data_IF_615096563942
#
_entry.id   IF_615096563942
#
_cell.length_a   1.000
_cell.length_b   1.000
_cell.length_c   1.000
_cell.angle_alpha   90.00
_cell.angle_beta   90.00
_cell.angle_gamma   90.00
#
_symmetry.space_group_name_H-M   'P 1'
#
loop_
_entity.id
_entity.type
_entity.pdbx_description
1 polymer ?
#
# COMPACT_ATOMS: atom_id res chain seq x y z
N UNK A 1 1.38 16.05 10.03
CA UNK A 1 2.55 16.73 9.07
C UNK A 1 2.84 17.73 9.30
N UNK A 2 1.97 18.57 10.20
CA UNK A 2 2.72 19.35 10.53
C UNK A 2 3.15 19.98 12.44
N UNK A 3 2.98 18.42 12.67
CA UNK A 3 4.22 18.50 14.22
C UNK A 3 5.39 17.90 13.30
N UNK A 4 5.38 17.20 12.26
CA UNK A 4 6.40 17.37 11.13
C UNK A 4 7.58 18.49 10.98
N UNK A 5 6.91 19.21 10.59
CA UNK A 5 7.36 20.68 10.15
C UNK A 5 7.67 21.37 11.54
N UNK A 6 7.04 21.29 12.48
CA UNK A 6 7.54 22.18 13.27
C UNK A 6 8.89 21.29 13.97
N UNK A 7 8.70 20.07 14.33
CA UNK A 7 10.03 19.49 15.37
C UNK A 7 10.89 19.30 14.31
N UNK A 8 10.96 18.92 13.19
CA UNK A 8 12.46 18.09 12.36
C UNK A 8 12.17 19.74 10.88
N UNK A 9 11.06 20.06 10.82
CA UNK A 9 11.32 21.37 9.24
C UNK A 9 12.16 22.13 9.74
N UNK A 10 11.51 23.21 10.89
CA UNK A 10 11.87 24.48 11.28
C UNK A 10 12.92 24.44 12.32
N UNK A 11 14.20 25.45 11.87
CA UNK A 11 15.56 25.78 12.63
C UNK A 11 15.24 26.19 14.10
N UNK A 12 15.95 26.22 14.73
CA UNK A 12 15.69 27.15 15.77
C UNK A 12 16.07 28.78 15.21
N UNK A 13 15.10 29.85 16.46
CA UNK A 13 15.78 31.35 16.02
C UNK A 13 17.06 31.66 16.04
N UNK A 14 17.97 30.90 16.49
CA UNK A 14 19.58 31.46 16.06
C UNK A 14 19.98 30.68 15.00
N UNK A 15 19.62 29.78 14.95
CA UNK A 15 20.10 29.18 13.51
C UNK A 15 18.92 29.98 12.06
N UNK A 16 17.81 30.21 12.45
CA UNK A 16 17.19 31.05 11.27
C UNK A 16 18.27 32.21 11.19
N UNK A 17 18.34 32.96 12.51
CA UNK A 17 18.97 33.84 12.14
C UNK A 17 21.06 34.34 11.71
N UNK A 18 21.46 33.29 11.56
CA UNK A 18 22.59 32.93 11.12
C UNK A 18 22.23 32.63 10.01
N UNK A 19 20.96 31.95 9.49
CA UNK A 19 21.14 31.83 8.05
C UNK A 19 20.33 32.61 6.86
N UNK A 20 20.29 33.96 7.78
CA UNK A 20 19.69 35.58 7.62
C UNK A 20 18.18 34.68 6.96
N UNK A 21 17.72 34.62 7.88
CA UNK A 21 15.77 34.52 7.46
C UNK A 21 15.62 34.65 8.79
N UNK A 22 14.05 35.13 8.85
CA UNK A 22 13.64 35.82 10.25
C UNK A 22 13.38 34.69 11.11
N UNK A 23 13.57 35.35 12.53
CA UNK A 23 13.72 34.73 13.90
C UNK A 23 12.53 33.53 13.86
N UNK A 24 11.48 34.21 13.86
CA UNK A 24 10.33 33.05 13.76
C UNK A 24 10.17 32.15 12.07
N UNK A 25 10.05 30.73 12.07
CA UNK A 25 9.64 30.26 11.23
C UNK A 25 8.18 30.16 11.18
N UNK A 26 7.77 29.74 9.91
CA UNK A 26 6.54 29.78 9.10
C UNK A 26 5.45 28.34 8.84
N UNK A 27 4.56 28.04 8.99
CA UNK A 27 4.12 26.83 8.32
C UNK A 27 2.43 27.32 7.93
N UNK A 28 2.02 26.96 6.78
CA UNK A 28 1.31 27.28 5.81
C UNK A 28 0.23 25.82 5.84
N UNK A 29 -0.78 26.47 5.49
CA UNK A 29 -2.01 25.19 5.55
C UNK A 29 -2.11 25.91 4.41
N UNK A 30 -2.71 25.28 3.21
CA UNK A 30 -3.23 25.40 2.36
C UNK A 30 -4.56 24.34 1.80
N UNK A 31 -5.86 24.56 1.94
CA UNK A 31 -6.99 23.76 1.02
C UNK A 31 -7.16 24.00 -0.79
N UNK A 32 -7.65 23.68 -1.20
CA UNK A 32 -8.51 23.92 -2.42
C UNK A 32 -8.68 22.93 -3.44
N UNK A 33 -9.62 23.29 -4.18
CA UNK A 33 -10.06 22.13 -5.39
C UNK A 33 -9.18 22.27 -6.49
N UNK A 34 -8.85 21.24 -6.83
CA UNK A 34 -8.05 21.41 -8.16
C UNK A 34 -8.65 19.91 -8.95
N UNK A 35 -8.53 19.94 -9.89
CA UNK A 35 -8.81 19.19 -11.17
C UNK A 35 -9.59 17.92 -10.52
N UNK A 36 -10.78 18.11 -9.99
CA UNK A 36 -11.87 17.02 -9.41
C UNK A 36 -11.13 16.37 -8.31
N UNK A 37 -10.16 16.86 -7.69
CA UNK A 37 -9.73 16.73 -6.30
C UNK A 37 -9.61 17.72 -5.42
N UNK A 38 -9.45 17.19 -3.85
CA UNK A 38 -9.14 18.42 -2.90
C UNK A 38 -7.75 18.25 -2.66
N UNK A 39 -7.17 19.49 -3.00
CA UNK A 39 -5.51 19.23 -2.70
C UNK A 39 -5.64 20.44 -1.59
N UNK A 40 -4.60 19.64 -0.47
CA UNK A 40 -4.16 20.01 0.76
C UNK A 40 -2.72 19.87 1.01
N UNK A 41 -2.10 21.33 1.02
CA UNK A 41 -0.64 21.87 0.93
C UNK A 41 0.07 21.66 2.53
N UNK A 42 0.53 21.25 3.47
CA UNK A 42 1.60 21.98 4.33
C UNK A 42 2.73 22.40 3.66
N UNK A 43 3.00 23.29 4.19
CA UNK A 43 4.58 24.37 3.95
C UNK A 43 5.16 24.24 4.86
N UNK A 44 6.63 24.72 4.80
CA UNK A 44 6.91 24.89 6.12
C UNK A 44 8.16 26.17 4.95
N UNK A 45 8.62 27.14 6.18
CA UNK A 45 10.17 27.86 5.20
C UNK A 45 11.35 27.44 6.28
N UNK A 46 11.26 26.05 5.92
CA UNK A 46 12.48 25.55 7.19
C UNK A 46 13.75 25.50 6.52
N UNK A 47 14.86 24.11 7.14
CA UNK A 47 15.73 24.53 6.35
C UNK A 47 15.75 23.07 5.17
N UNK A 48 14.83 22.75 4.79
CA UNK A 48 14.37 21.12 3.97
C UNK A 48 14.84 20.23 4.00
N UNK A 49 15.00 19.91 3.00
CA UNK A 49 15.06 18.65 2.85
C UNK A 49 17.17 18.05 2.26
N UNK A 50 17.62 17.35 3.07
CA UNK A 50 19.07 16.64 2.47
C UNK A 50 18.66 15.71 1.47
N UNK A 51 19.06 15.83 0.41
CA UNK A 51 19.06 15.07 -0.41
C UNK A 51 20.18 13.89 -0.35
N UNK A 52 21.64 14.26 0.09
CA UNK A 52 22.41 13.27 0.31
C UNK A 52 22.78 12.67 1.34
N UNK A 53 21.66 13.07 2.92
CA UNK A 53 21.23 12.14 3.95
C UNK A 53 20.21 11.42 3.65
N UNK A 54 19.50 11.29 2.69
CA UNK A 54 18.94 10.72 2.12
C UNK A 54 18.77 9.18 1.45
N UNK A 55 19.73 9.64 0.75
CA UNK A 55 20.28 8.36 -0.08
C UNK A 55 21.20 7.37 0.80
N UNK A 56 22.17 8.23 1.62
CA UNK A 56 23.06 7.59 2.74
C UNK A 56 22.63 6.95 3.38
N UNK A 57 21.21 7.12 4.00
CA UNK A 57 20.29 6.72 5.04
C UNK A 57 19.48 5.13 4.30
N UNK A 58 19.15 4.99 2.78
CA UNK A 58 18.21 4.42 1.97
C UNK A 58 19.87 3.47 1.73
N UNK A 59 20.66 3.88 1.64
CA UNK A 59 22.02 2.89 1.46
C UNK A 59 21.99 2.04 2.71
N UNK A 60 22.61 2.63 4.05
CA UNK A 60 22.60 1.93 5.04
C UNK A 60 21.30 0.54 5.48
N UNK A 61 20.37 0.92 4.53
CA UNK A 61 19.15 -0.13 4.72
C UNK A 61 18.90 -0.70 3.44
N UNK A 62 20.40 -0.93 3.01
CA UNK A 62 20.10 -1.86 1.80
C UNK A 62 18.89 -1.65 0.69
N UNK A 63 18.35 -0.73 0.79
CA UNK A 63 17.45 0.44 -0.75
C UNK A 63 18.50 0.24 -1.48
N UNK A 64 17.92 -0.09 -2.69
CA UNK A 64 18.79 0.14 -4.45
C UNK A 64 18.23 1.75 -4.79
N UNK A 65 19.15 2.49 -4.88
CA UNK A 65 19.16 3.79 -4.57
C UNK A 65 20.15 4.53 -5.46
N UNK A 66 20.02 5.24 -6.90
CA UNK A 66 21.32 5.79 -7.49
C UNK A 66 21.25 7.28 -7.51
N UNK A 67 22.21 7.70 -7.70
CA UNK A 67 22.77 9.52 -7.59
C UNK A 67 22.02 10.17 -8.62
N UNK A 68 21.52 9.13 -9.74
CA UNK A 68 20.52 9.91 -10.91
C UNK A 68 19.79 9.68 -10.75
N UNK A 69 18.36 9.69 -9.42
CA UNK A 69 17.62 9.50 -9.31
C UNK A 69 17.17 10.90 -9.00
N UNK A 70 15.80 11.63 -9.46
CA UNK A 70 15.09 13.00 -9.06
C UNK A 70 14.79 13.07 -7.87
N UNK A 71 15.45 14.40 -7.62
CA UNK A 71 14.99 15.08 -6.37
C UNK A 71 13.49 14.56 -5.97
N UNK A 72 12.26 14.43 -6.31
CA UNK A 72 10.62 13.65 -6.06
C UNK A 72 11.17 12.13 -5.76
N UNK A 73 11.94 11.43 -6.32
CA UNK A 73 12.11 10.01 -6.05
C UNK A 73 12.89 9.59 -4.80
N UNK A 74 13.83 10.93 -4.97
CA UNK A 74 14.71 10.54 -3.63
C UNK A 74 13.53 11.32 -2.21
N UNK A 75 12.90 12.15 -2.35
CA UNK A 75 11.94 12.94 -1.17
C UNK A 75 11.32 11.47 -1.37
N UNK A 76 10.60 10.81 -2.17
CA UNK A 76 9.50 9.80 -2.21
C UNK A 76 10.10 8.69 -0.82
N UNK A 77 11.09 8.70 -0.59
CA UNK A 77 12.02 7.48 0.01
C UNK A 77 11.63 7.77 1.63
N UNK A 78 11.00 9.10 1.85
CA UNK A 78 10.98 9.33 3.54
C UNK A 78 9.72 8.94 3.65
N UNK A 79 8.80 8.21 2.98
CA UNK A 79 7.32 7.84 3.28
C UNK A 79 7.47 6.55 3.16
N UNK A 80 9.01 5.55 2.60
CA UNK A 80 8.94 4.26 2.85
C UNK A 80 8.96 3.38 4.82
N UNK A 81 8.39 2.75 4.94
CA UNK A 81 8.28 2.04 5.97
C UNK A 81 9.61 2.12 6.98
N UNK A 82 9.09 3.00 8.48
CA UNK A 82 9.98 2.97 9.28
C UNK A 82 11.63 3.76 8.35
N UNK A 83 11.63 4.65 7.48
CA UNK A 83 12.35 5.43 7.10
C UNK A 83 12.03 6.69 8.25
N UNK A 84 12.84 6.72 9.22
CA UNK A 84 13.05 8.24 10.31
C UNK A 84 14.15 8.37 9.60
N UNK A 85 14.54 9.49 9.62
CA UNK A 85 15.75 10.68 9.47
C UNK A 85 15.93 11.06 11.19
N UNK A 86 15.20 11.17 12.13
CA UNK A 86 15.92 11.43 13.26
C UNK A 86 17.01 10.23 13.75
N UNK A 87 17.76 10.90 14.62
CA UNK A 87 18.86 9.99 15.25
C UNK A 87 18.17 9.12 16.33
N UNK A 88 17.02 10.11 16.77
CA UNK A 88 16.61 9.07 18.21
C UNK A 88 15.09 9.11 18.13
N UNK A 89 14.55 8.04 18.36
CA UNK A 89 13.29 7.62 18.84
C UNK A 89 13.38 8.57 20.02
N UNK A 90 12.39 9.25 20.13
CA UNK A 90 11.81 10.16 21.49
C UNK A 90 10.35 9.44 21.92
N UNK A 91 10.69 9.01 22.82
CA UNK A 91 9.19 8.02 23.51
C UNK A 91 8.54 9.16 24.31
N UNK A 92 8.29 10.22 23.28
CA UNK A 92 7.30 10.97 23.92
C UNK A 92 5.95 10.94 23.05
N UNK A 93 5.92 10.12 21.47
CA UNK A 93 5.31 9.66 20.69
C UNK A 93 4.61 8.36 20.96
N UNK A 94 4.33 8.07 21.96
CA UNK A 94 3.28 6.78 22.29
C UNK A 94 2.63 5.69 20.92
N UNK A 95 2.48 6.25 20.17
CA UNK A 95 2.18 5.68 18.83
C UNK A 95 3.21 6.72 17.67
N UNK A 96 4.39 5.48 17.36
CA UNK A 96 5.26 5.83 16.08
C UNK A 96 4.48 6.42 14.83
N UNK A 97 4.21 7.65 14.43
CA UNK A 97 3.12 7.73 13.40
C UNK A 97 4.45 8.54 12.46
N UNK A 98 5.00 7.18 11.21
CA UNK A 98 5.84 8.03 10.73
C UNK A 98 5.36 8.57 9.12
N UNK A 99 6.19 8.94 8.30
CA UNK A 99 5.42 9.36 7.46
C UNK A 99 4.88 8.22 6.54
N UNK A 100 5.41 6.80 6.82
CA UNK A 100 4.96 5.80 5.94
C UNK A 100 3.38 5.38 6.12
N UNK A 101 2.80 5.72 7.71
CA UNK A 101 1.15 5.56 8.32
C UNK A 101 0.58 7.10 7.62
N UNK A 102 1.50 8.41 7.10
CA UNK A 102 0.66 8.49 6.26
C UNK A 102 0.11 8.49 5.20
N UNK A 103 1.41 8.23 4.28
CA UNK A 103 1.67 7.80 2.93
C UNK A 103 -0.08 6.88 3.02
N UNK A 104 -0.06 5.76 3.78
CA UNK A 104 -0.71 4.85 3.66
C UNK A 104 -2.24 5.38 4.19
N UNK A 105 -2.55 5.91 5.11
CA UNK A 105 -3.87 6.40 5.37
C UNK A 105 -4.19 7.43 4.21
N UNK A 106 -3.99 8.20 3.27
CA UNK A 106 -3.69 8.98 1.92
C UNK A 106 -4.07 8.02 0.74
N UNK A 107 -3.52 6.87 0.76
CA UNK A 107 -3.95 6.01 -0.42
C UNK A 107 -4.75 4.97 0.22
N UNK A 108 -5.22 4.98 1.18
CA UNK A 108 -6.81 3.73 1.58
C UNK A 108 -7.71 4.92 1.26
N UNK A 109 -7.65 5.98 0.98
CA UNK A 109 -8.84 7.22 0.73
C UNK A 109 -8.80 7.27 -0.94
N UNK A 110 -7.71 6.28 -1.43
CA UNK A 110 -7.55 6.95 -3.19
C UNK A 110 -7.00 7.95 -3.53
N UNK A 111 -6.55 8.32 -2.54
CA UNK A 111 -5.29 9.91 -2.36
C UNK A 111 -3.89 9.17 -2.47
N UNK A 112 -2.85 10.24 -2.77
CA UNK A 112 -1.93 10.81 -3.14
C UNK A 112 -0.97 11.22 -2.28
N UNK A 113 0.22 11.33 -1.73
CA UNK A 113 0.74 12.47 -1.25
C UNK A 113 2.11 12.78 -1.84
N UNK A 114 2.81 13.83 -1.90
CA UNK A 114 3.81 14.25 -2.77
C UNK A 114 4.69 15.12 -1.61
N UNK A 115 5.73 15.22 -1.95
CA UNK A 115 7.18 16.11 -1.33
C UNK A 115 7.93 17.19 -2.16
N UNK A 116 7.90 18.04 -2.12
CA UNK A 116 8.92 19.03 -2.67
C UNK A 116 9.93 19.63 -1.81
N UNK A 117 11.12 19.76 -1.57
CA UNK A 117 11.69 20.49 -0.58
C UNK A 117 12.83 20.99 -1.54
N UNK A 118 13.59 22.28 -1.48
CA UNK A 118 14.55 23.40 -1.41
C UNK A 118 15.70 23.28 -0.34
N UNK A 119 16.69 23.06 -0.02
CA UNK A 119 17.32 23.09 1.04
C UNK A 119 17.29 24.62 1.19
N UNK A 120 17.90 24.68 2.17
CA UNK A 120 17.68 26.69 3.22
C UNK A 120 16.41 27.15 2.93
N UNK A 121 15.08 26.67 1.91
CA UNK A 121 14.07 27.29 1.60
C UNK A 121 12.34 26.73 2.36
N UNK A 122 12.66 25.93 2.82
CA UNK A 122 12.00 24.59 3.65
C UNK A 122 11.25 23.76 2.44
N UNK A 123 10.01 22.69 3.10
CA UNK A 123 9.39 21.78 2.35
C UNK A 123 7.99 21.89 2.09
N UNK A 124 7.19 21.15 1.06
CA UNK A 124 6.04 21.23 1.16
C UNK A 124 5.46 20.27 0.88
N UNK A 125 4.68 19.68 1.79
CA UNK A 125 4.00 17.96 1.56
C UNK A 125 2.36 18.75 0.58
N UNK A 126 2.40 17.97 -0.45
CA UNK A 126 1.40 17.87 -1.22
C UNK A 126 0.46 16.37 -0.91
N UNK A 127 -0.89 16.95 -0.64
CA UNK A 127 -1.90 16.00 -0.95
C UNK A 127 -2.83 16.19 -1.79
N UNK A 128 -3.33 15.03 -2.21
CA UNK A 128 -4.72 14.72 -3.26
C UNK A 128 -5.42 13.84 -3.19
N UNK A 129 -6.94 14.37 -3.12
CA UNK A 129 -7.60 13.39 -2.41
C UNK A 129 -9.05 13.13 -3.39
N UNK A 130 -9.67 12.83 -3.70
CA UNK A 130 -10.34 12.27 -5.08
C UNK A 130 -11.67 13.03 -4.28
N UNK A 131 -12.55 14.06 -5.07
CA UNK A 131 -13.87 14.27 -4.75
C UNK A 131 -14.54 13.42 -4.41
N UNK A 132 -14.53 12.59 -5.30
CA UNK A 132 -15.45 11.28 -5.41
C UNK A 132 -15.21 10.35 -4.53
N UNK A 133 -16.43 9.79 -3.74
CA UNK A 133 -15.52 8.35 -3.63
C UNK A 133 -14.70 7.42 -4.13
N UNK A 134 -13.79 6.51 -3.68
CA UNK A 134 -12.78 6.11 -4.10
C UNK A 134 -13.77 4.77 -4.50
N UNK A 135 -13.55 4.72 -6.18
CA UNK A 135 -14.23 4.08 -6.85
C UNK A 135 -13.08 3.15 -7.30
N UNK A 136 -13.27 1.60 -7.11
CA UNK A 136 -12.25 0.30 -7.55
C UNK A 136 -12.68 -0.49 -8.21
N UNK A 137 -12.48 -0.33 -9.54
CA UNK A 137 -12.90 -1.30 -11.00
C UNK A 137 -11.90 -2.48 -10.56
N UNK A 138 -12.76 -3.55 -10.24
CA UNK A 138 -12.75 -5.07 -9.41
C UNK A 138 -13.13 -6.25 -10.38
N UNK A 139 -12.97 -7.14 -10.07
CA UNK A 139 -13.34 -8.84 -10.49
C UNK A 139 -13.84 -9.22 -9.55
N UNK A 140 -15.29 -9.37 -9.10
CA UNK A 140 -15.70 -10.38 -8.11
C UNK A 140 -15.57 -11.54 -8.52
N UNK A 141 -15.07 -12.66 -7.48
CA UNK A 141 -14.88 -13.85 -7.30
C UNK A 141 -15.88 -14.27 -5.87
N UNK A 142 -15.93 -16.04 -6.37
CA UNK A 142 -16.68 -16.68 -5.33
C UNK A 142 -16.05 -17.68 -4.67
N UNK A 143 -16.43 -17.66 -2.96
CA UNK A 143 -15.78 -18.98 -2.35
C UNK A 143 -16.54 -18.85 -1.69
N UNK A 144 -17.13 -20.64 -1.24
CA UNK A 144 -18.15 -20.89 -0.84
C UNK A 144 -19.64 -19.71 -0.77
N UNK A 145 -20.05 -19.68 0.06
CA UNK A 145 -21.03 -18.35 -0.36
C UNK A 145 -20.98 -16.60 -0.08
N UNK A 146 -19.60 -17.07 0.11
CA UNK A 146 -18.90 -15.10 0.37
C UNK A 146 -18.39 -14.81 -1.21
N UNK A 147 -18.51 -13.55 -1.27
CA UNK A 147 -18.02 -12.69 -2.61
C UNK A 147 -17.26 -11.79 -2.00
N UNK A 148 -15.66 -11.68 -2.91
CA UNK A 148 -14.43 -11.04 -2.95
C UNK A 148 -14.58 -10.30 -4.12
N UNK A 149 -13.94 -9.31 -3.58
CA UNK A 149 -13.53 -8.05 -4.90
C UNK A 149 -11.92 -8.46 -4.87
N UNK A 150 -11.53 -8.64 -6.56
CA UNK A 150 -10.34 -8.76 -6.90
C UNK A 150 -9.96 -7.26 -7.96
N UNK A 151 -8.75 -6.79 -6.74
CA UNK A 151 -8.33 -5.02 -7.59
C UNK A 151 -8.36 -5.46 -9.17
N UNK A 152 -8.31 -5.16 -10.24
CA UNK A 152 -8.46 -5.35 -11.47
C UNK A 152 -6.76 -4.74 -11.97
N UNK A 153 -6.45 -3.90 -11.18
CA UNK A 153 -5.36 -3.27 -11.33
C UNK A 153 -4.03 -4.66 -10.93
N UNK A 154 -4.31 -5.65 -10.15
CA UNK A 154 -3.50 -6.27 -9.35
C UNK A 154 -3.87 -8.01 -10.44
N UNK A 155 -4.75 -7.86 -11.02
CA UNK A 155 -5.20 -8.77 -11.91
C UNK A 155 -4.43 -8.60 -13.39
N UNK A 156 -3.31 -9.87 -13.81
CA UNK A 156 -2.58 -10.27 -15.36
C UNK A 156 -3.67 -10.82 -16.11
N UNK A 157 -4.23 -12.36 -15.59
CA UNK A 157 -4.93 -12.74 -15.96
C UNK A 157 -5.66 -13.87 -15.18
N UNK A 158 -6.82 -14.62 -15.90
CA UNK A 158 -7.39 -15.24 -15.10
C UNK A 158 -7.82 -16.87 -15.98
N UNK A 159 -7.43 -17.83 -15.58
CA UNK A 159 -7.52 -19.35 -16.06
C UNK A 159 -8.34 -20.46 -15.38
N UNK A 160 -8.64 -21.49 -16.17
CA UNK A 160 -9.08 -22.73 -15.30
C UNK A 160 -8.00 -23.75 -15.80
N UNK A 161 -7.19 -23.93 -14.63
CA UNK A 161 -5.95 -24.85 -14.50
C UNK A 161 -6.50 -26.56 -14.76
N UNK A 162 -5.97 -27.41 -15.64
CA UNK A 162 -5.71 -28.61 -15.77
C UNK A 162 -5.10 -29.49 -14.42
N UNK A 163 -5.28 -30.37 -14.01
CA UNK A 163 -4.40 -31.15 -12.99
C UNK A 163 -3.05 -31.04 -13.24
N UNK A 164 -2.66 -31.24 -14.64
CA UNK A 164 -1.29 -31.38 -14.34
C UNK A 164 -0.61 -30.09 -14.49
N UNK A 165 -0.73 -28.66 -14.13
CA UNK A 165 -0.50 -27.77 -14.64
C UNK A 165 0.12 -27.74 -12.85
N UNK A 166 -0.18 -27.63 -11.59
CA UNK A 166 -0.19 -27.59 -10.33
C UNK A 166 1.05 -28.87 -9.94
N UNK A 167 1.90 -28.56 -9.27
CA UNK A 167 2.91 -29.56 -8.91
C UNK A 167 2.96 -29.08 -6.89
N UNK A 168 3.37 -30.05 -6.40
CA UNK A 168 3.57 -29.71 -4.53
C UNK A 168 5.26 -29.44 -4.17
N UNK A 169 5.69 -29.17 -3.70
CA UNK A 169 6.66 -28.43 -3.72
C UNK A 169 7.02 -28.66 -2.42
N UNK A 170 8.47 -29.96 -1.94
CA UNK A 170 8.30 -30.05 -0.65
C UNK A 170 9.12 -28.90 0.35
N UNK A 171 8.24 -28.35 0.82
CA UNK A 171 8.69 -27.24 2.01
C UNK A 171 8.32 -25.83 1.70
N UNK A 172 7.61 -25.70 0.54
CA UNK A 172 7.01 -24.60 -0.28
C UNK A 172 5.53 -24.48 -0.57
N UNK A 173 5.00 -25.80 -0.27
CA UNK A 173 3.29 -25.52 -1.07
C UNK A 173 3.05 -25.58 -2.44
N UNK A 174 2.23 -25.93 -2.70
CA UNK A 174 1.74 -25.94 -4.13
C UNK A 174 2.31 -24.97 -5.26
N UNK A 175 2.43 -25.14 -6.40
CA UNK A 175 2.91 -24.16 -7.55
C UNK A 175 2.34 -24.51 -8.64
N UNK A 176 2.04 -23.42 -9.62
CA UNK A 176 1.46 -23.27 -10.68
C UNK A 176 1.91 -23.37 -11.79
N UNK A 177 2.47 -23.35 -13.07
CA UNK A 177 3.36 -23.59 -14.31
C UNK A 177 2.36 -22.65 -14.89
N UNK A 178 3.01 -21.46 -15.28
CA UNK A 178 2.03 -20.38 -15.91
C UNK A 178 2.82 -19.52 -17.11
N UNK A 179 2.56 -19.72 -18.21
CA UNK A 179 4.26 -19.38 -19.42
C UNK A 179 5.40 -19.83 -19.13
N UNK A 180 5.61 -21.06 -18.35
CA UNK A 180 7.27 -21.31 -18.32
C UNK A 180 7.47 -21.04 -16.67
N UNK A 181 6.92 -20.17 -16.11
CA UNK A 181 7.41 -19.76 -14.77
C UNK A 181 6.15 -20.08 -13.58
N UNK A 182 6.86 -20.74 -12.83
CA UNK A 182 6.16 -21.60 -11.24
C UNK A 182 5.81 -20.16 -10.55
N UNK A 183 4.29 -20.05 -10.40
CA UNK A 183 3.91 -19.03 -9.55
C UNK A 183 4.08 -19.97 -8.08
N UNK A 184 3.78 -19.55 -6.42
CA UNK A 184 2.88 -19.81 -5.61
C UNK A 184 1.43 -19.89 -5.43
N UNK A 185 0.69 -21.18 -5.38
CA UNK A 185 -0.72 -21.28 -5.49
C UNK A 185 -1.02 -20.71 -3.69
N UNK A 186 -2.23 -19.92 -3.59
CA UNK A 186 -2.60 -19.21 -2.76
C UNK A 186 -4.19 -20.28 -2.96
N UNK A 187 -4.68 -20.79 -1.93
CA UNK A 187 -6.70 -21.45 -2.09
C UNK A 187 -7.20 -20.08 -1.66
N UNK A 188 -8.07 -19.01 -1.43
CA UNK A 188 -8.46 -18.01 -0.92
C UNK A 188 -9.47 -18.73 0.19
N UNK A 189 -9.86 -19.69 0.04
CA UNK A 189 -10.84 -20.32 1.09
C UNK A 189 -9.98 -20.95 2.50
N UNK A 190 -9.01 -20.74 2.03
CA UNK A 190 -7.77 -21.35 2.95
C UNK A 190 -7.24 -20.21 4.19
N UNK A 191 -6.74 -19.36 3.40
CA UNK A 191 -6.69 -18.13 4.00
C UNK A 191 -7.83 -17.25 4.65
N UNK A 192 -9.25 -17.62 4.22
CA UNK A 192 -10.41 -16.95 4.64
C UNK A 192 -11.11 -17.48 6.11
N UNK A 193 -10.38 -18.95 6.25
CA UNK A 193 -11.16 -20.32 6.68
C UNK A 193 -12.85 -19.82 6.43
N UNK A 194 -12.73 -20.33 5.02
CA UNK A 194 -13.70 -20.49 4.75
C UNK A 194 -14.15 -22.05 3.83
N UNK A 195 -15.73 -22.36 3.96
CA UNK A 195 -15.87 -23.87 2.99
C UNK A 195 -15.95 -23.44 1.48
N UNK A 196 -15.00 -23.85 0.44
CA UNK A 196 -15.39 -23.72 -0.87
C UNK A 196 -16.36 -24.78 -1.28
N UNK A 197 -16.77 -23.63 -2.74
CA UNK A 197 -17.82 -25.10 -3.49
C UNK A 197 -17.14 -25.95 -4.29
N UNK A 198 -15.78 -25.37 -4.60
CA UNK A 198 -14.65 -26.27 -5.52
C UNK A 198 -13.25 -26.33 -4.47
N UNK A 199 -13.24 -27.72 -4.55
CA UNK A 199 -11.53 -28.19 -3.77
C UNK A 199 -10.61 -28.47 -5.06
N UNK A 200 -11.16 -28.91 -6.05
CA UNK A 200 -10.87 -29.97 -7.22
C UNK A 200 -10.23 -28.07 -7.94
N UNK A 201 -8.92 -28.56 -8.53
CA UNK A 201 -8.46 -26.85 -8.96
C UNK A 201 -8.80 -27.11 -10.75
N UNK A 202 -9.33 -28.28 -11.59
CA UNK A 202 -9.99 -28.51 -12.26
C UNK A 202 -11.21 -27.42 -12.83
N UNK A 203 -11.67 -27.73 -11.63
CA UNK A 203 -13.27 -27.53 -11.17
C UNK A 203 -13.61 -25.58 -10.79
N UNK A 204 -12.27 -25.18 -10.49
CA UNK A 204 -12.32 -23.32 -10.12
C UNK A 204 -11.62 -22.73 -11.04
N UNK A 205 -11.16 -21.35 -10.99
CA UNK A 205 -10.50 -20.80 -11.49
C UNK A 205 -9.74 -20.46 -10.51
N UNK A 206 -8.06 -19.88 -11.27
CA UNK A 206 -7.04 -19.53 -10.91
C UNK A 206 -7.10 -17.76 -11.50
N UNK A 207 -6.16 -16.68 -10.55
CA UNK A 207 -6.37 -16.02 -10.80
C UNK A 207 -5.26 -15.39 -10.75
N UNK A 208 -4.50 -15.00 -11.90
CA UNK A 208 -3.15 -14.30 -11.16
C UNK A 208 -3.04 -13.27 -10.86
N UNK A 209 -2.58 -12.90 -9.79
CA UNK A 209 -2.29 -11.69 -9.11
C UNK A 209 -0.90 -11.51 -9.45
N UNK A 210 -0.46 -10.15 -9.28
CA UNK A 210 0.63 -9.10 -9.75
C UNK A 210 0.52 -7.87 -8.58
N UNK A 211 1.28 -8.14 -7.32
CA UNK A 211 1.82 -6.61 -6.65
C UNK A 211 3.01 -6.51 -5.93
N UNK A 212 3.67 -5.62 -5.86
CA UNK A 212 4.99 -5.21 -5.13
C UNK A 212 6.37 -6.17 -5.97
N UNK A 213 5.93 -5.92 -7.05
CA UNK A 213 7.08 -7.35 -8.08
C UNK A 213 6.98 -8.65 -7.70
N UNK A 214 6.01 -9.17 -7.18
CA UNK A 214 5.90 -10.59 -6.88
C UNK A 214 4.57 -10.89 -7.49
N UNK A 215 4.32 -12.17 -7.92
CA UNK A 215 2.81 -12.76 -8.41
C UNK A 215 3.01 -14.10 -7.53
N UNK A 216 1.32 -14.27 -7.64
CA UNK A 216 0.68 -15.93 -7.29
C UNK A 216 -0.44 -15.85 -8.21
N UNK A 217 -1.19 -17.30 -7.95
CA UNK A 217 -2.20 -17.94 -9.01
C UNK A 217 -3.01 -17.81 -7.44
N UNK A 218 -4.33 -17.53 -7.46
CA UNK A 218 -5.00 -17.41 -6.41
C UNK A 218 -6.03 -18.12 -6.62
N UNK A 219 -6.44 -19.26 -5.72
CA UNK A 219 -7.33 -20.30 -6.52
C UNK A 219 -8.85 -19.33 -5.79
N UNK A 220 -10.30 -19.88 -6.85
CA UNK A 220 -11.79 -19.17 -6.32
C UNK A 220 -12.53 -20.36 -7.13
N UNK A 221 -13.65 -20.62 -6.67
CA UNK A 221 -14.16 -21.10 -6.90
C UNK A 221 -14.95 -20.91 -8.35
N UNK A 222 -15.38 -19.45 -8.28
CA UNK A 222 -15.71 -19.48 -10.01
C UNK A 222 -15.31 -17.16 -10.14
N UNK A 223 -15.25 -17.17 -11.26
CA UNK A 223 -15.33 -15.54 -11.07
C UNK A 223 -17.16 -15.12 -11.52
N UNK A 224 -17.57 -14.12 -10.80
CA UNK A 224 -18.53 -13.98 -11.03
C UNK A 224 -19.08 -12.66 -12.10
N UNK A 225 -17.80 -12.05 -12.06
CA UNK A 225 -18.38 -10.56 -13.00
C UNK A 225 -17.70 -9.33 -12.77
N UNK A 226 -17.32 -8.26 -13.45
CA UNK A 226 -16.71 -7.11 -13.26
C UNK A 226 -17.54 -5.86 -12.97
N UNK A 227 -16.80 -5.11 -11.75
CA UNK A 227 -17.80 -3.95 -11.43
C UNK A 227 -17.10 -3.23 -10.47
N UNK A 228 -17.47 -1.98 -11.07
CA UNK A 228 -17.32 -0.88 -10.36
C UNK A 228 -17.55 -0.62 -8.81
N UNK A 229 -16.90 -0.68 -7.99
CA UNK A 229 -17.43 -0.82 -6.03
C UNK A 229 -17.00 0.80 -5.58
N UNK A 230 -18.04 1.15 -5.09
CA UNK A 230 -17.29 2.10 -3.71
C UNK A 230 -16.42 1.58 -2.97
N UNK A 231 -15.38 1.54 -2.18
CA UNK A 231 -14.61 1.62 -1.43
C UNK A 231 -15.12 2.01 0.51
N UNK A 232 -15.05 1.25 0.93
CA UNK A 232 -15.60 1.48 2.29
C UNK A 232 -14.67 0.59 3.22
N UNK A 233 -13.62 1.53 4.05
CA UNK A 233 -12.43 1.51 4.94
C UNK A 233 -13.52 0.51 6.17
N UNK A 234 -12.81 -1.01 6.48
CA UNK A 234 -13.11 -1.11 7.55
C UNK A 234 -12.70 -1.05 8.62
N UNK A 235 -11.34 -0.07 8.92
CA UNK A 235 -10.52 0.09 10.00
C UNK A 235 -10.77 1.15 10.87
N UNK A 236 -12.12 1.72 10.42
CA UNK A 236 -12.72 2.60 11.21
C UNK A 236 -13.57 1.93 12.64
N UNK A 237 -14.15 0.26 12.40
CA UNK A 237 -15.29 0.28 13.24
C UNK A 237 -14.35 -1.76 13.46
N UNK A 238 -13.89 -2.35 12.52
CA UNK A 238 -13.67 -3.52 12.53
C UNK A 238 -11.96 -3.74 12.74
N UNK A 239 -11.57 -5.24 13.06
CA UNK A 239 -10.29 -5.24 13.07
C UNK A 239 -9.76 -5.86 11.87
N UNK A 240 -8.26 -5.56 11.79
CA UNK A 240 -8.20 -5.70 10.34
C UNK A 240 -7.87 -7.07 9.95
N UNK A 241 -8.29 -7.77 9.20
CA UNK A 241 -8.44 -8.88 8.64
C UNK A 241 -7.25 -9.63 7.76
N UNK A 242 -6.14 -9.97 7.78
CA UNK A 242 -5.71 -10.87 6.82
C UNK A 242 -5.97 -10.49 5.17
N UNK A 243 -5.31 -9.96 4.57
CA UNK A 243 -5.43 -10.53 3.01
C UNK A 243 -6.73 -9.75 2.52
N UNK A 244 -7.97 -8.85 3.32
CA UNK A 244 -8.31 -7.49 3.09
C UNK A 244 -8.04 -6.21 3.34
N UNK A 245 -8.58 -5.38 2.22
CA UNK A 245 -7.53 -4.13 2.36
C UNK A 245 -9.48 -3.08 2.77
N UNK A 246 -10.62 -3.57 2.31
CA UNK A 246 -11.72 -2.60 2.16
C UNK A 246 -12.84 -3.28 2.24
N UNK A 247 -13.93 -3.53 2.43
CA UNK A 247 -15.44 -3.86 1.32
C UNK A 247 -15.93 -2.84 1.24
N UNK A 248 -17.15 -2.96 0.65
CA UNK A 248 -18.08 -2.57 -0.79
C UNK A 248 -19.52 -3.03 -0.23
N UNK A 249 -20.35 -2.45 -0.76
CA UNK A 249 -21.82 -2.55 -0.98
C UNK A 249 -22.23 -2.91 -2.02
N UNK A 250 -22.68 -4.17 -2.91
CA UNK A 250 -22.75 -4.57 -4.02
C UNK A 250 -24.01 -4.02 -4.32
N UNK A 251 -24.55 -4.36 -5.81
CA UNK A 251 -26.03 -3.69 -6.12
C UNK A 251 -27.07 -4.25 -5.51
N UNK A 252 -26.77 -5.90 -4.88
CA UNK A 252 -27.89 -6.65 -4.54
C UNK A 252 -28.06 -6.30 -2.64
N UNK A 253 -27.17 -5.18 -2.33
CA UNK A 253 -27.09 -5.09 -1.10
C UNK A 253 -26.33 -5.61 -0.46
N UNK A 254 -26.07 -6.92 -0.65
CA UNK A 254 -24.77 -7.85 0.08
C UNK A 254 -23.41 -6.93 0.14
N UNK A 255 -22.75 -7.43 1.42
CA UNK A 255 -21.46 -6.92 1.67
C UNK A 255 -20.63 -7.80 0.88
N UNK A 256 -19.10 -6.94 -0.21
CA UNK A 256 -18.13 -8.18 -0.33
C UNK A 256 -16.81 -7.16 0.09
N UNK A 257 -15.88 -8.13 0.64
CA UNK A 257 -14.53 -8.26 0.84
C UNK A 257 -13.69 -7.54 -0.54
N UNK A 258 -13.12 -6.54 -0.69
CA UNK A 258 -12.18 -5.97 -1.03
C UNK A 258 -10.38 -6.71 -0.76
N UNK A 259 -10.15 -7.13 -1.94
CA UNK A 259 -8.76 -7.99 -1.58
C UNK A 259 -7.99 -7.42 -1.57
N UNK A 260 -6.79 -7.32 -0.50
CA UNK A 260 -5.34 -6.99 -0.77
C UNK A 260 -4.63 -8.07 -1.49
N UNK A 261 -4.09 -7.74 -2.26
CA UNK A 261 -3.31 -8.05 -3.79
C UNK A 261 -1.83 -8.44 -2.74
N UNK A 262 -1.30 -6.80 -2.78
CA UNK A 262 -0.18 -6.99 -1.93
C UNK A 262 0.05 -8.02 -0.67
N UNK A 263 -0.76 -8.10 0.18
CA UNK A 263 -0.61 -8.71 1.33
C UNK A 263 -0.75 -10.55 1.21
N UNK A 264 -1.79 -10.54 0.07
CA UNK A 264 -1.89 -12.39 -0.39
C UNK A 264 -0.68 -12.55 -1.29
N UNK A 265 0.17 -11.29 -1.83
CA UNK A 265 1.43 -11.87 -2.44
C UNK A 265 2.23 -12.18 -1.62
N UNK A 266 2.79 -11.33 -0.32
CA UNK A 266 3.70 -11.53 0.43
C UNK A 266 3.22 -13.51 1.09
N UNK A 267 1.85 -12.98 1.80
CA UNK A 267 1.40 -14.75 1.93
C UNK A 267 1.72 -16.09 1.41
N UNK A 268 1.78 -15.82 -0.22
CA UNK A 268 2.33 -16.75 -0.89
C UNK A 268 3.69 -17.48 -0.81
N UNK A 269 4.67 -16.21 -1.32
CA UNK A 269 5.71 -15.93 -1.63
C UNK A 269 6.55 -16.22 -0.20
N UNK A 270 6.13 -16.13 1.16
CA UNK A 270 6.51 -16.59 2.40
C UNK A 270 6.11 -17.71 2.59
N UNK A 271 6.11 -18.64 1.49
CA UNK A 271 5.30 -20.32 2.55
C UNK A 271 5.78 -21.17 3.64
N UNK A 272 6.85 -20.97 4.17
CA UNK A 272 6.77 -21.64 5.04
C UNK A 272 5.60 -21.28 6.27
N UNK A 273 5.28 -20.30 6.18
CA UNK A 273 3.97 -20.05 7.35
C UNK A 273 2.59 -20.90 7.65
N UNK A 274 2.58 -21.27 6.42
CA UNK A 274 1.06 -21.71 6.07
C UNK A 274 0.96 -23.48 6.45
N UNK A 275 2.11 -24.14 6.64
CA UNK A 275 2.07 -25.45 7.33
C UNK A 275 1.66 -25.20 8.67
N UNK A 276 1.95 -24.57 9.33
CA UNK A 276 1.90 -24.44 11.34
C UNK A 276 0.15 -23.73 11.26
N UNK A 277 -0.55 -24.11 10.80
CA UNK A 277 -2.35 -23.51 11.00
C UNK A 277 -2.86 -24.38 11.01
N UNK A 278 -2.24 -25.80 10.65
CA UNK A 278 -3.10 -26.91 10.59
C UNK A 278 -2.89 -28.07 11.84
#
# INVERSE_FOLDING_TARGET
LVRNSLDHGLETSEQRIAAGKPPTGTVTLRAGHQGGSIVIEVIDDGRGLDRARILAKARERGMRVDDAMSDAEVFALVFEPGFSTAAEITDVSGRGVGMDVVRRNIQSMGGRVEIASRPGQGSSITIRLPLTLAILDGISVSVGEELFIVPLTAIVESLQPSATDIRSVAGQGEVMQVRGEYLPVVRLHQVMGLTPREYEYHRGIMVITEAHGGRIALFVDALVGQHQVVIKSLESNYRKVRGISAATIMGDGKVAMILDAGELVRMGTSAPALARAA
#
